data_IF_849117628870
#
_entry.id   IF_849117628870
#
_cell.length_a   1.000
_cell.length_b   1.000
_cell.length_c   1.000
_cell.angle_alpha   90.00
_cell.angle_beta   90.00
_cell.angle_gamma   90.00
#
_symmetry.space_group_name_H-M   'P 1'
#
loop_
_entity.id
_entity.type
_entity.pdbx_description
1 polymer ?
#
# COMPACT_ATOMS: atom_id res chain seq x y z
N UNK A 1 1.06 -14.29 -13.59
CA UNK A 1 1.14 -12.59 -13.02
C UNK A 1 0.47 -11.84 -14.19
N UNK A 2 -0.45 -12.03 -14.72
CA UNK A 2 -1.59 -11.74 -15.95
C UNK A 2 -2.49 -10.42 -15.48
N UNK A 3 -1.68 -8.97 -15.50
CA UNK A 3 -2.72 -7.83 -15.08
C UNK A 3 -3.81 -8.05 -16.15
N UNK A 4 -5.17 -7.91 -15.75
CA UNK A 4 -6.35 -7.41 -16.95
C UNK A 4 -6.24 -6.42 -17.91
N UNK A 5 -5.63 -5.30 -17.61
CA UNK A 5 -4.89 -4.59 -18.63
C UNK A 5 -3.78 -4.89 -19.44
N UNK A 6 -3.23 -6.06 -19.51
CA UNK A 6 -2.02 -6.20 -20.53
C UNK A 6 -3.17 -7.81 -21.30
N UNK A 7 -4.06 -8.41 -21.02
CA UNK A 7 -4.88 -9.09 -21.55
C UNK A 7 -5.74 -7.88 -22.44
N UNK A 8 -6.15 -6.93 -21.97
CA UNK A 8 -6.94 -6.04 -23.31
C UNK A 8 -6.23 -5.09 -23.76
N UNK A 9 -4.73 -5.47 -24.04
CA UNK A 9 -3.55 -4.91 -24.56
C UNK A 9 -3.16 -3.55 -24.29
N UNK A 10 -3.83 -2.80 -23.60
CA UNK A 10 -3.91 -1.28 -22.77
C UNK A 10 -2.23 -0.91 -22.53
N UNK A 11 -2.08 -1.74 -21.87
CA UNK A 11 -0.40 -1.51 -21.08
C UNK A 11 -0.24 -0.28 -20.69
N UNK A 12 -0.81 0.18 -19.77
CA UNK A 12 -1.12 1.63 -18.97
C UNK A 12 -0.95 1.63 -17.24
N UNK A 13 -0.61 0.50 -17.04
CA UNK A 13 -0.12 0.05 -15.68
C UNK A 13 1.16 -0.45 -15.58
N UNK A 14 1.54 0.15 -14.46
CA UNK A 14 3.41 -0.35 -14.03
C UNK A 14 3.04 -2.03 -13.71
N UNK A 15 3.97 -3.02 -13.83
CA UNK A 15 3.95 -4.47 -13.88
C UNK A 15 3.80 -4.27 -11.93
N UNK A 16 2.95 -5.65 -11.46
CA UNK A 16 3.20 -5.81 -10.18
C UNK A 16 2.54 -7.34 -9.84
N UNK A 17 3.43 -7.82 -8.72
CA UNK A 17 4.12 -9.02 -8.66
C UNK A 17 3.23 -9.20 -6.84
N UNK A 18 2.47 -10.41 -6.54
CA UNK A 18 2.24 -10.65 -5.07
C UNK A 18 3.85 -10.97 -4.49
N UNK A 19 4.06 -10.89 -2.99
CA UNK A 19 5.05 -11.33 -2.20
C UNK A 19 5.00 -11.92 -1.04
N UNK A 20 5.29 -13.02 -0.50
CA UNK A 20 5.17 -12.95 1.11
C UNK A 20 6.27 -12.25 1.74
N UNK A 21 6.13 -11.46 2.36
CA UNK A 21 7.14 -10.59 2.95
C UNK A 21 7.66 -10.57 4.50
N UNK A 22 8.65 -10.74 5.07
CA UNK A 22 8.91 -11.08 6.33
C UNK A 22 8.62 -9.87 7.34
N UNK A 23 8.02 -9.94 7.88
CA UNK A 23 7.83 -8.33 8.34
C UNK A 23 8.77 -7.64 9.53
N UNK A 24 9.58 -8.76 10.22
CA UNK A 24 10.57 -8.54 10.64
C UNK A 24 11.86 -8.26 10.33
N UNK A 25 12.13 -9.33 9.43
CA UNK A 25 13.49 -9.05 8.80
C UNK A 25 13.65 -7.95 7.18
N UNK A 26 12.32 -7.79 6.72
CA UNK A 26 12.41 -7.15 5.73
C UNK A 26 11.74 -5.72 6.07
N UNK A 27 11.36 -5.34 6.82
CA UNK A 27 10.64 -3.90 7.67
C UNK A 27 11.23 -3.54 8.79
N UNK A 28 10.77 -4.07 9.67
CA UNK A 28 11.12 -3.66 10.97
C UNK A 28 12.10 -3.60 11.28
N UNK A 29 13.35 -4.35 10.83
CA UNK A 29 15.14 -4.08 11.38
C UNK A 29 15.12 -3.36 10.07
N UNK A 30 15.16 -2.90 8.65
CA UNK A 30 15.68 -2.12 7.76
C UNK A 30 15.41 -0.47 7.82
N UNK A 31 14.05 -0.11 8.47
CA UNK A 31 13.35 0.80 8.39
C UNK A 31 14.31 1.87 9.40
N UNK A 32 14.46 2.97 8.64
CA UNK A 32 15.34 4.12 9.53
C UNK A 32 14.17 5.33 9.71
N UNK A 33 13.04 4.69 9.50
CA UNK A 33 11.84 5.39 9.91
C UNK A 33 11.03 5.15 11.19
N UNK A 34 11.43 6.02 12.01
CA UNK A 34 11.14 6.04 13.57
C UNK A 34 9.50 6.29 14.11
N UNK A 35 8.31 6.59 12.94
CA UNK A 35 6.88 6.63 12.87
C UNK A 35 6.37 5.18 12.45
N UNK A 36 6.77 4.37 11.50
CA UNK A 36 7.16 3.26 11.09
C UNK A 36 6.96 2.23 12.31
N UNK A 37 8.11 1.99 13.01
CA UNK A 37 8.85 1.18 13.56
C UNK A 37 8.22 1.26 14.85
N UNK A 38 7.94 2.25 15.49
CA UNK A 38 7.21 2.25 16.75
C UNK A 38 5.53 1.84 16.93
N UNK A 39 4.93 1.91 15.63
CA UNK A 39 3.71 1.40 15.24
C UNK A 39 3.85 -0.78 15.53
N UNK A 40 4.75 -1.24 15.72
CA UNK A 40 5.26 -2.63 15.41
C UNK A 40 4.88 -3.14 16.96
N UNK A 41 3.78 -4.29 17.74
CA UNK A 41 3.60 -4.97 18.48
C UNK A 41 3.55 -6.45 18.35
N UNK A 42 3.50 -7.28 19.49
CA UNK A 42 2.81 -8.78 19.20
C UNK A 42 1.97 -8.36 20.00
N UNK A 43 0.69 -8.86 19.34
CA UNK A 43 -0.52 -9.37 19.83
C UNK A 43 -1.06 -10.29 20.84
N UNK A 44 -1.44 -10.79 21.61
CA UNK A 44 -2.03 -11.34 22.45
C UNK A 44 -2.29 -13.04 21.63
N UNK A 45 -2.14 -12.97 20.57
CA UNK A 45 -2.04 -14.73 20.14
C UNK A 45 -0.53 -14.49 19.30
N UNK A 46 0.97 -13.79 20.37
CA UNK A 46 1.77 -14.26 19.21
C UNK A 46 2.40 -13.84 17.99
N UNK A 47 1.05 -13.19 17.35
CA UNK A 47 1.52 -12.37 16.41
C UNK A 47 2.15 -11.39 16.09
N UNK A 48 3.24 -11.16 15.64
CA UNK A 48 3.57 -9.54 14.66
C UNK A 48 2.61 -8.87 14.10
N UNK A 49 2.39 -7.75 14.64
CA UNK A 49 1.69 -6.64 13.68
C UNK A 49 2.10 -5.18 13.70
N UNK A 50 1.81 -4.76 12.79
CA UNK A 50 2.36 -3.02 12.65
C UNK A 50 0.79 -2.51 12.25
N UNK A 51 0.78 -1.12 12.15
CA UNK A 51 -0.50 -0.33 11.75
C UNK A 51 -0.32 0.98 10.62
N UNK A 52 1.33 1.49 10.97
CA UNK A 52 2.02 2.33 10.59
C UNK A 52 0.89 3.80 10.56
N UNK A 53 1.75 4.86 10.17
CA UNK A 53 0.87 6.59 10.37
C UNK A 53 0.74 6.46 8.56
N UNK A 54 -1.15 7.00 9.16
CA UNK A 54 -1.91 7.09 7.96
C UNK A 54 -3.49 7.71 8.44
N UNK A 55 -4.14 7.90 7.81
CA UNK A 55 -5.22 8.87 8.04
C UNK A 55 -6.33 7.97 7.84
N UNK A 56 -6.17 7.11 6.63
CA UNK A 56 -7.27 5.79 7.17
C UNK A 56 -7.09 4.38 7.12
N UNK A 57 -7.67 3.55 8.02
CA UNK A 57 -7.43 2.88 8.63
C UNK A 57 -6.02 2.27 8.99
N UNK A 58 -5.25 3.35 9.62
CA UNK A 58 -3.90 3.49 10.19
C UNK A 58 -4.33 3.54 11.60
N UNK A 59 -5.05 2.46 12.54
CA UNK A 59 -4.99 2.44 14.08
C UNK A 59 -4.62 1.00 14.55
N UNK A 60 -4.50 0.87 15.93
CA UNK A 60 -4.20 -0.47 16.72
C UNK A 60 -5.42 -1.64 16.22
N UNK A 61 -7.26 -0.88 16.49
CA UNK A 61 -7.81 -1.85 15.95
C UNK A 61 -7.77 -2.43 13.87
N UNK A 62 -7.29 -2.04 13.57
CA UNK A 62 -6.59 -2.06 12.05
C UNK A 62 -5.38 -2.67 11.66
N UNK A 63 -4.97 -2.93 12.27
CA UNK A 63 -3.56 -3.17 12.19
C UNK A 63 -3.22 -4.61 11.65
N UNK A 64 -2.02 -4.61 11.00
CA UNK A 64 -1.87 -6.04 10.13
C UNK A 64 -0.90 -6.64 10.74
N UNK A 65 -1.55 -8.20 10.71
CA UNK A 65 -0.88 -9.11 11.38
C UNK A 65 -0.07 -10.23 10.64
N UNK A 66 0.92 -10.64 10.66
CA UNK A 66 1.29 -12.23 10.01
C UNK A 66 1.01 -12.93 10.88
N UNK A 67 1.58 -14.63 10.39
CA UNK A 67 1.31 -15.79 11.32
C UNK A 67 2.51 -16.67 10.88
N UNK A 68 3.18 -16.44 11.66
CA UNK A 68 3.73 -15.59 12.84
C UNK A 68 3.85 -13.92 12.27
N UNK A 69 5.03 -14.14 11.31
CA UNK A 69 5.70 -12.69 11.29
C UNK A 69 5.96 -12.44 9.61
N UNK A 70 4.73 -13.46 8.77
CA UNK A 70 4.91 -13.42 7.30
C UNK A 70 3.54 -12.44 7.00
N UNK A 71 3.40 -11.44 5.90
CA UNK A 71 2.20 -10.96 5.49
C UNK A 71 2.39 -11.28 3.68
N UNK A 72 1.31 -10.92 2.88
CA UNK A 72 0.78 -10.99 1.77
C UNK A 72 0.47 -9.75 1.40
N UNK A 73 1.56 -9.12 0.59
CA UNK A 73 1.75 -7.58 -0.59
C UNK A 73 1.98 -7.93 -1.74
N UNK A 74 1.39 -6.79 -2.00
CA UNK A 74 1.63 -6.44 -3.96
C UNK A 74 2.95 -5.37 -4.16
N UNK A 75 3.71 -5.76 -4.94
CA UNK A 75 4.65 -4.92 -5.05
C UNK A 75 4.72 -4.35 -6.63
N UNK A 76 4.12 -3.17 -6.80
CA UNK A 76 4.24 -2.15 -7.97
C UNK A 76 5.42 -1.76 -7.89
N UNK A 77 6.21 -2.06 -9.53
CA UNK A 77 7.39 -1.15 -9.79
C UNK A 77 7.40 0.18 -9.90
N UNK A 78 8.31 0.88 -9.43
CA UNK A 78 8.06 1.93 -9.15
C UNK A 78 8.66 3.30 -10.66
N UNK A 79 7.71 4.08 -11.26
CA UNK A 79 7.12 4.63 -12.58
C UNK A 79 9.18 5.51 -12.20
N UNK A 80 9.74 6.37 -13.18
CA UNK A 80 10.93 6.88 -13.28
C UNK A 80 10.38 8.05 -12.04
N UNK A 81 11.42 8.90 -11.78
CA UNK A 81 11.50 9.99 -10.63
C UNK A 81 10.85 10.69 -11.47
N UNK A 82 9.99 11.66 -10.60
CA UNK A 82 9.40 12.55 -11.14
C UNK A 82 10.97 14.04 -11.08
N UNK A 83 11.54 14.23 -11.10
CA UNK A 83 13.16 15.16 -11.19
C UNK A 83 13.29 14.70 -12.53
N UNK A 84 13.43 13.26 -13.17
CA UNK A 84 14.07 12.62 -14.55
C UNK A 84 12.95 13.18 -15.49
N UNK A 85 11.59 12.42 -14.79
CA UNK A 85 10.23 12.84 -16.13
C UNK A 85 9.00 12.93 -15.65
N UNK A 86 8.74 14.46 -15.81
CA UNK A 86 7.50 15.14 -14.98
C UNK A 86 6.44 14.98 -15.61
N UNK A 87 5.12 14.25 -14.30
CA UNK A 87 4.01 13.96 -14.76
C UNK A 87 2.89 14.95 -14.47
N UNK A 88 2.09 15.12 -15.68
CA UNK A 88 0.85 15.76 -15.30
C UNK A 88 -0.29 15.17 -14.33
N UNK A 89 -1.09 15.67 -13.73
CA UNK A 89 -2.21 14.96 -12.64
C UNK A 89 -3.34 16.20 -13.43
N UNK A 90 -4.03 15.02 -13.60
CA UNK A 90 -5.42 15.75 -14.83
C UNK A 90 -6.91 15.45 -13.73
N UNK A 91 -7.77 16.54 -13.29
CA UNK A 91 -9.36 16.35 -12.90
C UNK A 91 -9.79 15.32 -13.55
N UNK A 92 -10.55 14.12 -13.37
CA UNK A 92 -11.17 13.42 -14.33
C UNK A 92 -12.84 14.54 -14.31
N UNK A 93 -13.11 14.74 -15.53
CA UNK A 93 -14.47 15.31 -15.32
C UNK A 93 -15.78 14.32 -14.81
N UNK A 94 -15.43 13.08 -15.08
CA UNK A 94 -16.55 12.11 -14.60
C UNK A 94 -16.25 11.64 -12.92
N UNK A 95 -15.15 12.84 -11.87
CA UNK A 95 -14.83 12.51 -10.85
C UNK A 95 -16.09 12.44 -9.95
N UNK A 96 -16.36 11.34 -9.26
CA UNK A 96 -17.62 11.40 -7.80
C UNK A 96 -17.75 12.50 -7.10
N UNK A 97 -18.42 12.59 -6.58
CA UNK A 97 -18.02 13.80 -5.45
C UNK A 97 -17.58 13.42 -3.83
N UNK A 98 -17.61 12.07 -3.89
CA UNK A 98 -16.84 11.45 -2.67
C UNK A 98 -17.22 12.30 -0.99
N UNK A 99 -18.38 12.47 -1.36
CA UNK A 99 -19.44 13.34 -0.48
C UNK A 99 -20.92 12.40 -0.19
N UNK A 100 -21.13 11.84 1.10
CA UNK A 100 -22.50 10.68 0.96
C UNK A 100 -23.72 11.58 0.96
N UNK A 101 -24.24 12.87 1.01
CA UNK A 101 -25.32 13.69 0.64
C UNK A 101 -25.19 14.72 -0.53
N UNK A 102 -24.27 14.46 -1.48
CA UNK A 102 -23.87 15.60 -2.47
C UNK A 102 -24.12 14.67 -3.57
N UNK A 103 -24.71 14.87 -4.86
CA UNK A 103 -24.77 14.01 -6.43
C UNK A 103 -23.57 14.58 -6.94
N UNK A 104 -23.08 14.07 -7.62
CA UNK A 104 -21.97 14.22 -8.75
C UNK A 104 -23.01 15.34 -9.87
N UNK A 105 -22.62 15.96 -10.68
CA UNK A 105 -23.13 16.60 -11.56
C UNK A 105 -23.17 15.19 -12.52
#
# INVERSE_FOLDING_TARGET
MVSALRILDFRRVPPVAGRLVNMTREIRDVTRDKKLWRTFFISPANNICFYGECSYYCSTEHALCGKPDQIEGSLAAYLPDLALAKRKTWRNPWRRSYHKRKKAE
#
